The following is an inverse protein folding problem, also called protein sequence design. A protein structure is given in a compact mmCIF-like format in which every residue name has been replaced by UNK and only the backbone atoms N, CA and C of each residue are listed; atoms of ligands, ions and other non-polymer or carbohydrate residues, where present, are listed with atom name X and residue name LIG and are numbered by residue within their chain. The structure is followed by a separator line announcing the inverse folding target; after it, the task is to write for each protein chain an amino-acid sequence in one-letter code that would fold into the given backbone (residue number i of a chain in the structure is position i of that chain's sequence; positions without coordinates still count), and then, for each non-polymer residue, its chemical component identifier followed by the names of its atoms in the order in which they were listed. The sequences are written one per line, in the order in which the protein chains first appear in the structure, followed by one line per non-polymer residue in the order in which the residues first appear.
data_IF_629887102963
#
_entry.id   IF_629887102963
#
_cell.length_a   1.000
_cell.length_b   1.000
_cell.length_c   1.000
_cell.angle_alpha   90.00
_cell.angle_beta   90.00
_cell.angle_gamma   90.00
#
_symmetry.space_group_name_H-M   'P 1'
#
loop_
_entity.id
_entity.type
_entity.pdbx_description
1 polymer ?
#
# COMPACT_ATOMS: atom_id res chain seq x y z
N UNK A 1 20.88 -22.11 28.13
CA UNK A 1 21.13 -22.62 26.37
C UNK A 1 19.91 -22.39 25.52
N UNK A 2 19.97 -21.34 24.87
CA UNK A 2 18.44 -20.36 24.44
C UNK A 2 18.25 -21.12 22.80
N UNK A 3 17.44 -22.37 23.08
CA UNK A 3 16.37 -22.74 21.94
C UNK A 3 16.00 -21.35 21.33
N UNK A 4 16.65 -20.98 20.49
CA UNK A 4 16.19 -20.17 19.48
C UNK A 4 15.52 -20.79 18.02
N UNK A 5 14.24 -20.82 18.30
CA UNK A 5 13.26 -21.58 17.29
C UNK A 5 14.04 -21.01 15.79
N UNK A 6 13.91 -21.91 15.12
CA UNK A 6 14.41 -21.33 13.65
C UNK A 6 12.84 -21.06 12.85
N UNK A 7 12.70 -19.69 12.40
CA UNK A 7 12.05 -19.31 11.84
C UNK A 7 12.11 -19.65 10.31
N UNK A 8 11.66 -20.45 9.91
CA UNK A 8 11.13 -21.60 8.77
C UNK A 8 10.51 -20.15 7.74
N UNK A 9 11.14 -19.22 6.76
CA UNK A 9 10.23 -18.51 6.01
C UNK A 9 10.37 -19.48 5.02
N UNK A 10 8.29 -19.50 4.99
CA UNK A 10 7.20 -19.69 4.04
C UNK A 10 7.90 -19.44 2.87
N UNK A 11 8.01 -19.64 1.77
CA UNK A 11 7.42 -18.80 0.66
C UNK A 11 5.84 -19.04 -0.08
N UNK A 12 5.30 -17.80 0.33
CA UNK A 12 4.09 -17.94 -0.40
C UNK A 12 3.97 -17.33 -1.61
N UNK A 13 3.08 -18.15 -1.82
CA UNK A 13 3.00 -18.56 -3.59
C UNK A 13 1.57 -18.04 -3.55
N UNK A 14 0.97 -17.36 -2.70
CA UNK A 14 -0.43 -16.71 -3.27
C UNK A 14 -0.75 -15.10 -4.14
N UNK A 15 -1.87 -15.61 -4.65
CA UNK A 15 -2.09 -14.02 -5.53
C UNK A 15 -3.07 -13.55 -4.60
N UNK A 16 -3.48 -12.25 -4.55
CA UNK A 16 -4.41 -11.47 -4.20
C UNK A 16 -6.37 -12.26 -4.65
N UNK A 17 -7.05 -12.36 -3.79
CA UNK A 17 -8.11 -12.86 -4.30
C UNK A 17 -9.13 -12.28 -3.31
N UNK A 18 -10.49 -11.98 -4.01
CA UNK A 18 -11.83 -10.36 -3.25
C UNK A 18 -12.13 -11.30 -1.50
N UNK A 19 -11.72 -12.50 -1.66
CA UNK A 19 -12.02 -13.28 -0.20
C UNK A 19 -11.45 -12.64 0.84
N UNK A 20 -10.23 -12.50 0.07
CA UNK A 20 -9.18 -12.01 1.64
C UNK A 20 -9.36 -10.83 2.24
N UNK A 21 -10.46 -9.86 1.70
CA UNK A 21 -10.54 -8.88 2.99
C UNK A 21 -11.60 -9.43 4.21
N UNK A 22 -11.92 -10.64 4.07
CA UNK A 22 -12.99 -11.09 4.82
C UNK A 22 -11.79 -12.38 5.86
N UNK A 23 -10.78 -12.94 5.07
CA UNK A 23 -9.48 -13.83 5.69
C UNK A 23 -9.11 -13.63 7.02
N UNK A 24 -9.20 -14.33 7.80
CA UNK A 24 -8.53 -14.41 9.25
C UNK A 24 -6.69 -14.87 9.39
N UNK A 25 -6.31 -14.99 8.20
CA UNK A 25 -4.95 -15.29 8.16
C UNK A 25 -3.95 -14.53 7.47
N UNK A 26 -3.20 -14.00 8.13
CA UNK A 26 -2.25 -12.58 8.39
C UNK A 26 -1.87 -12.53 7.15
N UNK A 27 -1.08 -13.61 6.05
CA UNK A 27 -0.91 -13.27 4.75
C UNK A 27 -1.77 -12.84 3.38
N UNK A 28 -2.94 -13.39 3.84
CA UNK A 28 -4.35 -12.50 3.62
C UNK A 28 -5.02 -11.33 3.35
N UNK A 29 -4.65 -11.33 4.75
CA UNK A 29 -5.06 -9.54 5.58
C UNK A 29 -3.45 -8.56 4.49
N UNK A 30 -2.81 -9.11 4.61
CA UNK A 30 -1.23 -8.16 4.04
C UNK A 30 -1.24 -8.28 2.65
N UNK A 31 -1.80 -9.14 1.93
CA UNK A 31 -2.16 -9.04 0.24
C UNK A 31 -3.70 -7.75 0.03
N UNK A 32 -4.77 -8.16 0.82
CA UNK A 32 -5.73 -7.09 0.41
C UNK A 32 -5.30 -5.69 1.15
N UNK A 33 -4.68 -5.66 1.91
CA UNK A 33 -4.45 -4.67 2.31
C UNK A 33 -3.37 -3.56 1.26
N UNK A 34 -2.40 -4.18 0.78
CA UNK A 34 -1.57 -3.38 -0.61
C UNK A 34 -2.32 -3.58 -1.70
N UNK A 35 -3.45 -4.29 -1.29
CA UNK A 35 -4.77 -4.41 -3.09
C UNK A 35 -5.28 -2.95 -2.67
N UNK A 36 -5.89 -2.48 -1.39
CA UNK A 36 -6.75 -1.19 -1.28
C UNK A 36 -5.43 0.17 -1.24
N UNK A 37 -4.17 -0.09 -0.86
CA UNK A 37 -3.36 1.25 -1.17
C UNK A 37 -2.92 1.29 -2.76
N UNK A 38 -2.93 0.47 -2.85
CA UNK A 38 -2.65 0.52 -4.41
C UNK A 38 -3.82 0.88 -5.40
N UNK A 39 -5.00 0.97 -4.91
CA UNK A 39 -6.52 1.22 -5.72
C UNK A 39 -6.88 2.95 -4.97
N UNK A 40 -6.42 2.82 -3.77
CA UNK A 40 -6.41 4.21 -3.20
C UNK A 40 -5.65 5.65 -3.87
N UNK A 41 -4.29 5.08 -4.17
CA UNK A 41 -3.51 5.54 -4.69
C UNK A 41 -3.92 6.09 -6.07
N UNK A 42 -4.24 4.85 -7.09
CA UNK A 42 -4.90 5.14 -8.23
C UNK A 42 -6.12 6.23 -8.30
N UNK A 43 -6.88 6.09 -7.33
CA UNK A 43 -8.11 7.13 -7.26
C UNK A 43 -7.98 8.30 -6.83
N UNK A 44 -7.20 8.77 -5.83
CA UNK A 44 -7.09 9.75 -4.94
C UNK A 44 -5.90 10.46 -5.91
N UNK A 45 -5.49 9.81 -7.24
CA UNK A 45 -4.28 10.27 -8.02
C UNK A 45 -2.82 10.55 -7.33
N UNK A 46 -2.84 10.15 -6.12
CA UNK A 46 -1.73 10.52 -5.52
C UNK A 46 -0.19 9.96 -6.43
N UNK A 47 -0.38 9.02 -6.68
CA UNK A 47 0.93 8.47 -7.61
C UNK A 47 1.15 9.74 -8.97
N UNK A 48 0.34 10.90 -9.11
CA UNK A 48 1.13 11.54 -9.69
C UNK A 48 0.69 13.39 -9.12
N UNK A 49 0.46 13.19 -7.80
CA UNK A 49 0.43 14.41 -6.89
C UNK A 49 1.80 14.63 -5.94
N UNK A 50 2.17 13.57 -6.02
CA UNK A 50 3.90 13.79 -5.31
C UNK A 50 5.24 14.18 -6.38
N UNK A 51 4.71 13.98 -7.78
CA UNK A 51 5.63 14.68 -8.43
C UNK A 51 5.99 15.90 -8.53
N UNK A 52 6.97 16.30 -7.90
CA UNK A 52 7.49 17.75 -7.94
C UNK A 52 7.57 19.13 -8.81
N UNK A 53 6.95 18.51 -9.83
CA UNK A 53 6.40 18.98 -10.99
C UNK A 53 4.88 19.57 -10.90
N UNK A 54 4.41 18.91 -10.60
CA UNK A 54 2.88 19.55 -10.17
C UNK A 54 2.70 19.70 -8.99
N UNK A 55 3.35 19.98 -7.84
CA UNK A 55 3.31 20.77 -6.73
C UNK A 55 3.21 21.99 -6.55
N UNK A 56 3.48 22.92 -7.80
CA UNK A 56 3.78 23.89 -8.03
C UNK A 56 3.06 24.97 -8.58
N UNK A 57 1.93 24.23 -8.87
CA UNK A 57 1.37 24.84 -9.44
C UNK A 57 -0.32 25.46 -8.71
N UNK A 58 -0.52 24.99 -7.52
CA UNK A 58 -1.62 25.85 -6.41
C UNK A 58 -0.75 26.97 -5.50
N UNK A 59 0.09 26.85 -5.30
CA UNK A 59 0.68 28.15 -3.87
C UNK A 59 0.74 29.26 -5.44
N UNK A 60 0.92 29.00 -6.09
CA UNK A 60 1.57 30.22 -7.50
C UNK A 60 -0.56 31.48 -7.69
N UNK A 61 -1.43 30.79 -7.21
CA UNK A 61 -3.06 31.03 -7.01
C UNK A 61 -3.59 31.67 -6.33
N UNK A 62 -2.55 31.38 -5.00
CA UNK A 62 -2.70 32.00 -3.74
C UNK A 62 -1.68 33.38 -3.16
N UNK A 63 -1.15 33.98 -4.05
CA UNK A 63 -0.10 34.72 -3.68
C UNK A 63 -0.14 35.82 -4.76
N UNK A 64 -1.34 36.70 -4.52
CA UNK A 64 -1.98 37.37 -5.71
C UNK A 64 -2.96 38.67 -5.37
N UNK A 65 -3.00 39.28 -4.25
CA UNK A 65 -3.68 40.21 -4.04
C UNK A 65 -3.75 40.78 -2.38
#
# INVERSE_FOLDING_TARGET
MSNAKKKDFKMVNKIYEASDYKSSDQTAKGLAETHEQVSDSYMTGDVFTHNPAYQNKERAAKGGQ
#
